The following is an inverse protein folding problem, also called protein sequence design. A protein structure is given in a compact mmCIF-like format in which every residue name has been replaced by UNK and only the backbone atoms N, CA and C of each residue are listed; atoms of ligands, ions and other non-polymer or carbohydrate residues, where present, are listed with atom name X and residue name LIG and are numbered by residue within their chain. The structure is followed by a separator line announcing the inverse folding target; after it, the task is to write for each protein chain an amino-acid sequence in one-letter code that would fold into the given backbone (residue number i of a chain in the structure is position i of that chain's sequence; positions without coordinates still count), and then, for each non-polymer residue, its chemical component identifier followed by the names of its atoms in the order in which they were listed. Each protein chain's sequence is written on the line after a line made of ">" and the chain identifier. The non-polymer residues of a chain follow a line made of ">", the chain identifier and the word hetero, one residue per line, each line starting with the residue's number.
data_IF_827656864957
#
_entry.id   IF_827656864957
#
_cell.length_a   1.000
_cell.length_b   1.000
_cell.length_c   1.000
_cell.angle_alpha   90.00
_cell.angle_beta   90.00
_cell.angle_gamma   90.00
#
_symmetry.space_group_name_H-M   'P 1'
#
loop_
_entity.id
_entity.type
_entity.pdbx_description
1 polymer ?
#
# COMPACT_ATOMS: atom_id res chain seq x y z
N UNK A 1 -2.63 -16.30 0.07
CA UNK A 1 -3.42 -16.72 -0.53
C UNK A 1 -4.18 -15.90 -2.11
N UNK A 2 -4.58 -14.32 -1.11
CA UNK A 2 -5.17 -13.64 -2.25
C UNK A 2 -4.50 -13.00 -3.31
N UNK A 3 -2.95 -12.74 -2.89
CA UNK A 3 -1.75 -12.29 -3.88
C UNK A 3 -1.58 -13.72 -5.24
N UNK A 4 -1.83 -14.75 -4.87
CA UNK A 4 -1.26 -15.89 -5.81
C UNK A 4 0.11 -16.80 -5.71
N UNK A 5 0.51 -15.90 -4.29
CA UNK A 5 2.10 -16.32 -3.97
C UNK A 5 1.41 -17.96 -3.17
N UNK A 6 0.49 -18.50 -2.73
CA UNK A 6 0.67 -19.38 -1.73
C UNK A 6 -0.75 -20.16 -2.62
N UNK A 7 -0.95 -21.50 -2.72
CA UNK A 7 -2.27 -22.02 -2.69
C UNK A 7 -2.68 -22.45 -1.93
N UNK A 8 -4.31 -22.54 -1.84
CA UNK A 8 -4.85 -23.08 -0.32
C UNK A 8 -4.45 -24.49 -0.09
N UNK A 9 -4.02 -25.05 1.36
CA UNK A 9 -4.51 -26.48 1.07
C UNK A 9 -5.44 -27.46 1.38
N UNK A 10 -6.40 -26.44 1.54
CA UNK A 10 -8.12 -27.19 1.11
C UNK A 10 -9.06 -25.31 1.09
N UNK A 11 -9.97 -26.20 0.41
CA UNK A 11 -11.06 -25.63 -0.21
C UNK A 11 -10.45 -24.59 -1.51
N UNK A 12 -10.74 -23.39 -2.11
CA UNK A 12 -10.60 -22.91 -2.68
C UNK A 12 -10.44 -21.36 -2.95
N UNK A 13 -9.65 -20.31 -3.45
CA UNK A 13 -9.10 -19.19 -3.37
C UNK A 13 -9.49 -18.83 -4.81
N UNK A 14 -11.08 -18.00 -5.61
CA UNK A 14 -10.92 -17.28 -6.13
C UNK A 14 -10.52 -15.74 -6.69
N UNK A 15 -9.87 -15.31 -7.29
CA UNK A 15 -9.57 -13.70 -7.60
C UNK A 15 -10.06 -13.49 -8.58
N UNK A 16 -10.47 -12.23 -8.96
CA UNK A 16 -10.88 -11.91 -10.97
C UNK A 16 -10.56 -10.27 -10.83
N UNK A 17 -9.67 -10.20 -11.67
CA UNK A 17 -8.68 -9.11 -11.75
C UNK A 17 -7.40 -8.97 -11.54
N UNK A 18 -7.29 -7.91 -12.02
CA UNK A 18 -5.20 -7.33 -11.71
C UNK A 18 -4.95 -7.29 -10.19
N UNK A 19 -4.22 -8.19 -9.67
CA UNK A 19 -3.98 -7.78 -8.17
C UNK A 19 -2.49 -7.43 -8.37
N UNK A 20 -2.37 -6.17 -6.99
CA UNK A 20 -1.28 -5.52 -6.83
C UNK A 20 -0.66 -5.72 -5.34
N UNK A 21 -0.18 -6.87 -5.13
CA UNK A 21 0.48 -7.10 -3.80
C UNK A 21 1.64 -5.88 -3.37
N UNK A 22 1.28 -4.88 -2.13
CA UNK A 22 2.48 -4.33 -1.48
C UNK A 22 2.74 -4.43 -0.41
N UNK A 23 3.18 -5.85 -0.04
CA UNK A 23 3.84 -6.48 1.05
C UNK A 23 4.99 -5.82 1.65
N UNK A 24 5.89 -5.41 0.57
CA UNK A 24 7.50 -4.92 0.88
C UNK A 24 8.02 -3.73 -0.06
N UNK A 25 7.68 -2.70 0.22
CA UNK A 25 8.19 -1.50 -0.33
C UNK A 25 9.86 -2.38 -0.98
N UNK A 26 10.53 -2.99 -0.75
CA UNK A 26 11.85 -3.07 -1.34
C UNK A 26 11.98 -4.26 -2.47
N UNK A 27 10.67 -5.64 -1.78
CA UNK A 27 10.44 -6.64 -2.88
C UNK A 27 10.60 -5.51 -4.51
N UNK A 28 11.12 -6.48 -5.39
CA UNK A 28 11.80 -6.13 -6.46
C UNK A 28 12.46 -5.21 -7.22
N UNK A 29 13.38 -4.85 -6.32
CA UNK A 29 13.99 -3.27 -6.56
C UNK A 29 15.73 -4.00 -6.57
N UNK A 30 16.74 -4.07 -7.68
CA UNK A 30 17.89 -4.32 -7.72
C UNK A 30 18.90 -3.35 -7.15
N UNK A 31 19.58 -3.61 -6.24
CA UNK A 31 20.41 -2.18 -5.41
C UNK A 31 21.71 -1.96 -6.31
N UNK A 32 22.04 -3.12 -7.34
CA UNK A 32 22.99 -2.27 -8.38
C UNK A 32 22.97 -1.51 -9.23
N UNK A 33 21.14 -1.42 -10.11
CA UNK A 33 21.25 -0.31 -10.71
C UNK A 33 20.89 0.98 -10.37
N UNK A 34 20.19 2.01 -11.09
CA UNK A 34 20.03 2.85 -10.96
C UNK A 34 18.37 3.06 -10.57
N UNK A 35 18.15 4.42 -9.48
CA UNK A 35 16.45 4.16 -8.71
C UNK A 35 16.10 4.81 -10.77
N UNK A 36 15.74 5.07 -11.59
CA UNK A 36 15.21 5.27 -12.92
C UNK A 36 14.94 3.74 -13.01
N UNK A 37 16.07 2.97 -13.23
CA UNK A 37 15.91 1.21 -14.18
C UNK A 37 14.50 0.83 -12.65
N UNK A 38 14.98 0.65 -11.45
CA UNK A 38 14.64 0.55 -10.18
C UNK A 38 13.11 0.45 -10.40
N UNK A 39 12.72 2.08 -10.55
CA UNK A 39 11.15 2.29 -10.91
C UNK A 39 10.56 1.68 -12.35
N UNK A 40 11.60 1.51 -13.35
CA UNK A 40 10.76 0.64 -14.56
C UNK A 40 10.68 -1.17 -14.48
N UNK A 41 11.81 -1.32 -13.41
CA UNK A 41 11.38 -3.08 -12.97
C UNK A 41 10.31 -2.81 -11.96
N UNK A 42 10.13 -2.22 -10.97
CA UNK A 42 9.35 -2.69 -10.22
C UNK A 42 7.73 -2.50 -10.69
N UNK A 43 7.78 -1.45 -11.56
CA UNK A 43 6.83 -1.25 -11.95
C UNK A 43 6.41 -2.10 -12.68
N UNK A 44 7.03 -3.24 -13.72
CA UNK A 44 6.63 -4.49 -14.26
C UNK A 44 6.89 -5.69 -13.56
N UNK A 45 7.00 -5.38 -12.26
CA UNK A 45 7.25 -6.87 -11.45
C UNK A 45 5.12 -6.48 -10.75
N UNK A 46 4.78 -5.58 -10.59
CA UNK A 46 3.44 -5.23 -10.46
C UNK A 46 2.80 -4.92 -11.23
N UNK A 47 3.24 -5.84 -12.57
CA UNK A 47 2.32 -5.73 -13.55
C UNK A 47 2.06 -4.95 -14.56
N UNK A 48 2.81 -3.72 -14.57
CA UNK A 48 2.59 -2.75 -15.49
C UNK A 48 3.40 -3.13 -16.95
N UNK A 49 3.27 -2.97 -18.12
CA UNK A 49 4.21 -2.72 -19.31
C UNK A 49 5.06 -1.76 -19.24
N UNK A 50 6.07 -2.19 -19.76
CA UNK A 50 7.48 -1.10 -19.95
C UNK A 50 7.08 -0.02 -20.37
N UNK A 51 6.15 0.20 -21.45
CA UNK A 51 5.74 1.21 -22.22
C UNK A 51 4.84 2.28 -21.12
N UNK A 52 4.27 1.58 -20.49
CA UNK A 52 3.07 2.43 -19.67
C UNK A 52 3.76 2.62 -18.56
N UNK A 53 5.13 2.60 -18.08
CA UNK A 53 6.15 2.99 -16.89
C UNK A 53 6.76 3.65 -17.75
N UNK A 54 7.35 3.90 -18.73
CA UNK A 54 7.81 5.29 -19.20
C UNK A 54 7.53 6.55 -19.66
N UNK A 55 6.03 6.41 -19.82
CA UNK A 55 5.19 7.37 -19.68
C UNK A 55 4.80 7.83 -18.39
N UNK A 56 4.70 7.12 -16.94
CA UNK A 56 5.17 7.47 -15.76
C UNK A 56 5.90 8.25 -15.30
N UNK A 57 6.92 7.45 -15.55
CA UNK A 57 8.46 7.61 -15.03
C UNK A 57 9.08 9.24 -14.68
N UNK A 58 8.75 10.22 -15.37
CA UNK A 58 8.87 11.28 -15.05
C UNK A 58 8.02 11.69 -13.44
N UNK A 59 6.54 11.70 -13.68
CA UNK A 59 5.78 12.19 -12.70
C UNK A 59 6.53 11.04 -10.93
N UNK A 60 6.83 9.57 -11.43
CA UNK A 60 7.40 9.24 -10.56
C UNK A 60 8.65 10.15 -9.58
N UNK A 61 9.88 10.07 -10.34
CA UNK A 61 10.95 11.38 -10.40
C UNK A 61 10.25 12.30 -9.51
N UNK A 62 9.59 13.17 -10.02
CA UNK A 62 9.23 14.64 -9.22
C UNK A 62 8.82 13.94 -8.13
N UNK A 63 8.01 13.01 -7.74
CA UNK A 63 7.11 12.72 -7.00
C UNK A 63 8.13 12.05 -5.38
N UNK A 64 9.54 11.60 -6.19
CA UNK A 64 10.15 10.81 -5.06
C UNK A 64 10.95 11.95 -4.43
N UNK A 65 11.08 13.42 -5.04
CA UNK A 65 12.20 14.44 -4.88
C UNK A 65 13.57 14.19 -4.87
N UNK A 66 13.90 12.98 -5.38
CA UNK A 66 15.44 12.73 -5.29
C UNK A 66 16.37 13.11 -6.57
N UNK A 67 15.50 14.20 -7.39
CA UNK A 67 16.36 14.64 -8.33
C UNK A 67 17.78 13.61 -9.15
N UNK A 68 19.05 14.04 -8.99
CA UNK A 68 19.90 13.40 -9.50
C UNK A 68 20.34 12.13 -8.71
N UNK A 69 19.76 12.03 -8.19
CA UNK A 69 20.25 10.84 -7.12
C UNK A 69 19.81 9.87 -7.62
N UNK A 70 18.41 9.96 -8.67
CA UNK A 70 17.93 8.65 -9.21
C UNK A 70 18.47 7.79 -10.74
N UNK A 71 19.43 8.71 -11.12
CA UNK A 71 20.65 8.23 -11.72
C UNK A 71 21.61 7.57 -11.36
N UNK A 72 22.09 7.59 -9.72
CA UNK A 72 22.83 6.80 -9.08
C UNK A 72 22.31 5.06 -8.74
N UNK A 73 23.38 4.11 -8.42
CA UNK A 73 22.81 3.03 -8.07
C UNK A 73 21.54 2.91 -6.56
N UNK A 74 21.06 1.93 -6.17
CA UNK A 74 20.41 2.35 -5.31
C UNK A 74 20.63 1.82 -3.87
N UNK A 75 21.67 1.22 -4.35
CA UNK A 75 22.36 0.42 -2.78
C UNK A 75 23.28 1.71 -2.06
N UNK A 76 22.98 3.08 -3.00
CA UNK A 76 23.84 4.23 -2.01
C UNK A 76 22.91 5.02 -1.29
N UNK A 77 21.26 4.41 -1.59
CA UNK A 77 19.90 5.33 -0.84
C UNK A 77 20.47 5.34 0.21
N UNK A 78 19.81 6.13 1.39
CA UNK A 78 19.39 6.02 2.57
C UNK A 78 17.52 5.28 2.18
N UNK A 79 17.60 4.48 3.51
CA UNK A 79 16.04 3.49 3.76
C UNK A 79 14.92 4.21 3.39
N UNK A 80 15.03 6.03 3.46
CA UNK A 80 13.49 7.16 2.94
C UNK A 80 14.05 7.26 1.78
N UNK A 81 14.78 7.16 1.30
CA UNK A 81 14.90 7.03 -0.42
C UNK A 81 14.47 6.22 -1.39
N UNK A 82 15.09 5.06 -0.50
CA UNK A 82 14.61 3.51 -1.40
C UNK A 82 12.99 3.38 -1.01
N UNK A 83 12.43 4.18 0.38
CA UNK A 83 10.89 4.12 0.07
C UNK A 83 10.44 5.26 -0.43
N UNK A 84 10.70 6.56 -0.77
CA UNK A 84 10.38 7.52 -1.86
C UNK A 84 9.81 6.67 -2.93
N UNK A 85 10.87 5.95 -3.49
CA UNK A 85 11.10 5.69 -4.77
C UNK A 85 10.05 4.51 -5.27
N UNK A 86 10.10 3.77 -4.15
CA UNK A 86 9.35 2.38 -3.90
C UNK A 86 7.52 2.74 -3.67
N UNK A 87 7.52 4.22 -2.91
CA UNK A 87 5.58 4.67 -2.95
C UNK A 87 5.40 5.03 -4.16
N UNK A 88 6.19 6.25 -4.88
CA UNK A 88 6.03 6.62 -6.23
C UNK A 88 5.58 5.27 -7.66
N UNK A 89 6.45 4.42 -7.18
CA UNK A 89 6.33 3.71 -8.17
C UNK A 89 4.53 3.11 -7.73
N UNK A 90 4.18 2.31 -6.35
CA UNK A 90 3.36 2.12 -5.91
C UNK A 90 2.11 2.44 -6.24
N UNK A 91 2.07 4.25 -5.77
CA UNK A 91 0.84 4.89 -6.05
C UNK A 91 0.94 5.33 -7.72
N UNK A 92 1.45 5.11 -8.56
CA UNK A 92 1.19 5.59 -10.30
C UNK A 92 0.77 3.86 -10.64
N UNK A 93 0.74 2.95 -10.07
CA UNK A 93 0.30 1.68 -10.74
C UNK A 93 -1.87 2.35 -10.88
N UNK A 94 -2.36 1.78 -11.49
CA UNK A 94 -4.02 1.67 -11.51
C UNK A 94 -4.40 -0.30 -11.65
N UNK A 95 -4.70 -0.90 -9.93
CA UNK A 95 -4.56 -2.16 -10.09
C UNK A 95 -6.22 -2.34 -10.03
N UNK A 96 -7.12 -3.05 -10.32
CA UNK A 96 -8.55 -3.57 -9.87
C UNK A 96 -8.68 -3.98 -8.35
N UNK A 97 -7.22 -4.84 -7.70
CA UNK A 97 -7.25 -5.22 -6.39
C UNK A 97 -5.98 -4.70 -5.95
N UNK A 98 -5.89 -4.03 -5.14
CA UNK A 98 -4.78 -2.96 -3.93
C UNK A 98 -4.92 -4.36 -2.36
N UNK A 99 -3.77 -5.10 -2.63
CA UNK A 99 -3.31 -5.13 -1.21
C UNK A 99 -2.27 -4.98 -0.49
N UNK A 100 -2.84 -4.16 0.69
CA UNK A 100 -1.48 -3.71 1.84
C UNK A 100 -1.14 -4.13 2.60
N UNK A 101 -0.15 -4.34 3.39
CA UNK A 101 0.36 -4.88 4.68
C UNK A 101 1.07 -3.91 4.97
N UNK A 102 1.25 -4.15 6.10
CA UNK A 102 2.11 -3.01 7.48
C UNK A 102 3.53 -2.69 7.04
N UNK A 103 3.95 -1.76 6.47
CA UNK A 103 5.03 -1.66 5.99
C UNK A 103 5.43 -0.01 5.96
N UNK A 104 4.42 0.87 5.88
CA UNK A 104 4.84 2.35 4.96
C UNK A 104 5.47 3.20 6.28
N UNK A 105 6.12 3.15 6.80
CA UNK A 105 7.06 3.23 7.43
C UNK A 105 8.11 3.92 7.64
N UNK A 106 8.70 4.98 7.99
CA UNK A 106 10.43 5.78 7.94
C UNK A 106 10.48 6.65 6.61
N UNK A 107 9.63 7.36 6.65
CA UNK A 107 9.78 8.67 5.45
C UNK A 107 9.82 9.74 6.99
N UNK A 108 9.99 10.98 6.09
CA UNK A 108 9.93 12.44 6.88
C UNK A 108 8.30 12.69 7.04
N UNK A 109 8.10 13.52 7.65
CA UNK A 109 6.16 13.60 7.80
C UNK A 109 5.79 14.60 6.58
N UNK A 110 6.69 14.85 6.07
CA UNK A 110 6.64 16.37 4.83
C UNK A 110 6.06 15.24 3.68
N UNK A 111 7.06 14.55 2.91
CA UNK A 111 6.64 13.27 2.33
C UNK A 111 5.53 12.38 2.56
N UNK A 112 5.42 11.76 3.98
CA UNK A 112 4.53 11.14 4.13
C UNK A 112 2.92 11.52 4.28
N UNK A 113 2.73 13.04 4.50
CA UNK A 113 1.47 13.89 4.18
C UNK A 113 1.12 13.60 2.24
N UNK A 114 2.28 13.99 1.24
CA UNK A 114 2.30 13.99 0.22
C UNK A 114 1.94 12.36 -0.06
N UNK A 115 2.21 11.27 0.40
CA UNK A 115 2.67 9.97 0.01
C UNK A 115 1.05 9.50 -0.02
N UNK A 116 0.49 9.82 1.43
CA UNK A 116 -0.28 9.38 1.92
C UNK A 116 -2.02 10.14 1.06
N UNK A 117 -1.68 11.32 0.56
CA UNK A 117 -2.62 12.00 -0.22
C UNK A 117 -3.04 10.97 -1.51
N UNK A 118 -1.49 10.97 -2.34
CA UNK A 118 -1.50 9.79 -3.36
C UNK A 118 -1.73 8.27 -3.44
N UNK A 119 -1.86 7.58 -2.03
CA UNK A 119 -2.59 6.13 -1.83
C UNK A 119 -3.70 6.58 -1.28
N UNK A 120 -4.27 7.73 -0.67
CA UNK A 120 -5.74 7.67 -1.12
C UNK A 120 -5.95 7.92 -2.05
N UNK A 121 -5.99 8.40 -3.61
CA UNK A 121 -5.97 8.59 -4.80
C UNK A 121 -6.18 7.30 -5.71
N UNK A 122 -5.04 6.53 -5.12
CA UNK A 122 -4.61 4.95 -5.26
C UNK A 122 -5.77 3.98 -5.00
N UNK A 123 -6.61 3.91 -3.67
CA UNK A 123 -7.58 3.35 -3.19
C UNK A 123 -8.55 3.76 -3.70
N UNK A 124 -8.98 5.32 -4.14
CA UNK A 124 -10.71 5.78 -4.54
C UNK A 124 -9.89 5.35 -6.32
N UNK A 125 -9.10 5.07 -7.07
CA UNK A 125 -9.19 4.49 -8.64
C UNK A 125 -9.35 2.61 -8.37
N UNK A 126 -8.95 2.13 -7.33
CA UNK A 126 -9.13 0.63 -6.95
C UNK A 126 -10.18 0.09 -7.03
N UNK A 127 -10.80 -1.44 -7.52
CA UNK A 127 -11.97 -1.41 -7.50
C UNK A 127 -12.23 -2.30 -5.99
N UNK A 128 -11.18 -2.72 -5.34
CA UNK A 128 -11.22 -3.57 -4.02
C UNK A 128 -9.61 -3.30 -3.23
N UNK A 129 -10.02 -2.87 -1.81
CA UNK A 129 -8.78 -2.57 -0.92
C UNK A 129 -8.69 -3.90 0.07
N UNK A 130 -8.14 -4.62 0.14
CA UNK A 130 -7.44 -5.14 1.33
C UNK A 130 -6.22 -4.88 2.00
N UNK A 131 -6.22 -4.59 2.97
CA UNK A 131 -5.52 -3.75 3.70
C UNK A 131 -5.47 -4.13 5.06
N UNK A 132 -4.19 -4.85 5.92
CA UNK A 132 -3.69 -5.78 6.83
C UNK A 132 -3.18 -4.40 7.80
N UNK A 133 -3.47 -4.14 8.69
CA UNK A 133 -2.50 -2.98 9.72
C UNK A 133 -3.06 -3.24 10.97
N UNK A 134 -1.74 -3.06 11.83
CA UNK A 134 -2.22 -2.12 13.48
C UNK A 134 -2.67 -1.16 13.70
N UNK A 135 -2.59 -0.30 12.53
CA UNK A 135 -2.97 1.06 12.98
C UNK A 135 -4.26 1.39 13.31
N UNK A 136 -5.16 1.35 13.40
CA UNK A 136 -6.97 1.54 13.73
C UNK A 136 -7.08 2.73 12.88
N UNK A 137 -6.03 3.78 13.01
CA UNK A 137 -6.56 5.25 12.42
C UNK A 137 -6.39 4.61 10.66
N UNK A 138 -5.10 4.50 10.66
CA UNK A 138 -4.96 3.86 9.07
C UNK A 138 -6.40 3.03 8.24
N UNK A 139 -6.64 2.18 9.38
CA UNK A 139 -7.73 1.22 9.10
C UNK A 139 -9.14 2.25 8.54
N UNK A 140 -9.67 3.00 9.83
CA UNK A 140 -10.30 3.66 9.61
C UNK A 140 -10.45 4.75 8.94
N UNK A 141 -9.51 5.23 8.15
CA UNK A 141 -9.68 6.59 6.96
C UNK A 141 -9.77 5.46 5.57
N UNK A 142 -9.40 4.20 5.58
CA UNK A 142 -9.15 3.45 3.93
C UNK A 142 -9.93 2.61 4.32
N UNK A 143 -10.40 1.96 4.76
CA UNK A 143 -11.42 0.79 5.12
C UNK A 143 -12.83 1.28 5.58
N UNK A 144 -13.86 0.67 5.13
CA UNK A 144 -15.37 0.69 5.78
C UNK A 144 -15.67 -0.72 6.87
N UNK A 145 -15.33 -1.69 6.10
CA UNK A 145 -15.22 -3.12 7.08
C UNK A 145 -13.54 -3.63 7.52
N UNK A 146 -14.31 -4.13 8.91
CA UNK A 146 -12.99 -5.11 8.86
C UNK A 146 -12.90 -6.80 9.12
N UNK A 147 -12.20 -7.26 9.23
CA UNK A 147 -12.43 -8.65 9.80
C UNK A 147 -10.63 -8.99 11.01
N UNK A 148 -11.42 -9.27 11.80
CA UNK A 148 -11.09 -9.87 13.02
C UNK A 148 -9.97 -11.39 12.64
N UNK A 149 -8.93 -11.92 12.66
CA UNK A 149 -8.65 -12.84 12.46
C UNK A 149 -7.57 -13.65 13.53
N UNK A 150 -7.92 -14.39 14.20
CA UNK A 150 -7.12 -14.78 15.49
C UNK A 150 -6.43 -16.16 14.91
N UNK A 151 -5.12 -16.66 15.19
CA UNK A 151 -5.07 -18.17 14.73
C UNK A 151 -5.46 -18.81 13.40
N UNK A 152 -5.56 -18.12 12.74
CA UNK A 152 -5.99 -18.59 11.32
C UNK A 152 -7.24 -18.49 11.06
N UNK A 153 -8.53 -18.07 11.85
CA UNK A 153 -9.60 -17.87 12.35
C UNK A 153 -10.58 -17.16 12.64
N UNK A 154 -11.47 -16.54 11.31
CA UNK A 154 -12.31 -15.51 11.35
C UNK A 154 -12.74 -15.49 12.67
N UNK A 155 -12.76 -14.69 13.61
CA UNK A 155 -13.42 -14.27 14.88
C UNK A 155 -14.85 -13.43 14.44
N UNK A 156 -14.55 -12.18 13.90
CA UNK A 156 -15.41 -11.77 13.49
C UNK A 156 -15.74 -11.06 12.38
N UNK A 157 -16.27 -10.45 11.35
CA UNK A 157 -16.15 -9.45 10.37
C UNK A 157 -17.59 -8.83 10.19
N UNK A 158 -17.41 -7.11 10.31
CA UNK A 158 -18.31 -6.25 10.06
C UNK A 158 -17.66 -4.48 9.68
N UNK A 159 -18.53 -3.69 10.34
CA UNK A 159 -18.46 -2.65 10.10
C UNK A 159 -16.84 -2.37 10.95
N UNK A 160 -15.90 -1.16 10.47
CA UNK A 160 -14.78 -1.14 11.49
C UNK A 160 -14.63 -0.92 12.59
N UNK A 161 -15.78 0.18 13.35
CA UNK A 161 -15.72 0.92 14.32
C UNK A 161 -16.73 -0.70 15.55
N UNK A 162 -16.96 -1.82 14.93
CA UNK A 162 -17.73 -2.97 15.69
C UNK A 162 -16.86 -3.69 16.11
N UNK A 163 -15.69 -3.77 15.01
CA UNK A 163 -14.90 -5.18 14.91
C UNK A 163 -13.39 -4.59 15.77
N UNK A 164 -13.21 -3.55 15.89
CA UNK A 164 -11.89 -2.52 16.39
C UNK A 164 -12.45 -2.84 17.83
N UNK A 165 -13.63 -2.36 18.25
CA UNK A 165 -14.29 -2.59 19.17
C UNK A 165 -14.36 -3.88 19.71
N UNK A 166 -14.47 -4.74 18.98
CA UNK A 166 -14.45 -6.09 20.13
C UNK A 166 -12.69 -6.47 19.77
N UNK A 167 -12.12 -6.38 19.06
CA UNK A 167 -10.65 -6.69 19.22
C UNK A 167 -9.82 -5.60 20.31
N UNK A 168 -9.98 -5.02 20.18
CA UNK A 168 -9.15 -3.91 21.12
C UNK A 168 -9.66 -3.10 22.22
N UNK A 169 -11.28 -3.30 22.18
CA UNK A 169 -12.62 -2.30 23.23
C UNK A 169 -12.76 -1.12 22.90
N UNK A 170 -13.59 -1.01 23.81
CA UNK A 170 -14.20 0.21 23.81
C UNK A 170 -13.58 1.55 23.40
N UNK A 171 -12.13 1.84 24.20
CA UNK A 171 -11.45 3.15 23.48
C UNK A 171 -11.06 3.18 22.46
N UNK A 172 -10.51 2.14 21.58
CA UNK A 172 -10.75 1.89 20.45
C UNK A 172 -11.67 2.57 19.29
N UNK A 173 -12.96 1.74 19.12
CA UNK A 173 -13.57 1.99 18.70
C UNK A 173 -14.30 3.50 18.80
N UNK A 174 -14.05 4.44 19.98
CA UNK A 174 -14.74 5.29 20.34
C UNK A 174 -13.85 6.64 19.14
N UNK A 175 -11.81 5.90 19.44
CA UNK A 175 -10.82 6.65 18.44
C UNK A 175 -11.50 6.46 17.34
N UNK A 176 -11.78 5.24 16.70
CA UNK A 176 -12.20 4.98 15.26
C UNK A 176 -13.52 6.08 15.08
N UNK A 177 -14.24 6.06 15.78
CA UNK A 177 -15.60 6.47 15.52
C UNK A 177 -15.31 8.31 15.12
N UNK A 178 -14.50 8.68 15.79
CA UNK A 178 -13.52 10.18 16.08
C UNK A 178 -13.22 10.30 14.94
N UNK A 179 -12.58 9.10 14.25
CA UNK A 179 -11.57 9.64 12.83
C UNK A 179 -12.48 9.31 11.95
N UNK A 180 -13.80 8.43 11.59
CA UNK A 180 -14.70 8.79 10.48
C UNK A 180 -15.62 10.26 10.99
N UNK A 181 -15.75 10.62 11.91
CA UNK A 181 -16.40 11.34 12.11
C UNK A 181 -15.80 12.99 11.42
N UNK A 182 -14.37 12.89 11.22
CA UNK A 182 -13.95 14.09 10.88
C UNK A 182 -13.44 14.19 9.40
N UNK A 183 -13.98 12.62 8.99
CA UNK A 183 -14.10 12.11 7.18
C UNK A 183 -14.82 12.98 6.70
N UNK A 184 -16.04 12.58 7.48
CA UNK A 184 -17.83 13.24 6.57
C UNK A 184 -17.26 14.78 6.74
N UNK A 185 -16.71 15.78 7.21
CA UNK A 185 -16.62 16.67 7.24
C UNK A 185 -15.53 17.53 6.19
N UNK A 186 -14.69 17.11 5.74
CA UNK A 186 -13.55 16.90 5.01
C UNK A 186 -14.30 17.13 3.55
#
# INVERSE_FOLDING_TARGET
>A
LLAGIYEPTRGACRVQGRVAPVFDLGVGMDPEISGYENILIRGMFLGMSRKEMLRKIDDIAEFTELGDHLEMPLRTYSHGMRVRVALGVVTSIDPEILILDEGIGAVDADFMRKARARLQALVERSGILVFASHSNEFLAQLCDRAMWIDKGQVKMEGGIEEVVGAYEGPAAAAHVRKVLANLDKS
#
